data_IF_241608036493
#
_entry.id   IF_241608036493
#
_cell.length_a   1.000
_cell.length_b   1.000
_cell.length_c   1.000
_cell.angle_alpha   90.00
_cell.angle_beta   90.00
_cell.angle_gamma   90.00
#
_symmetry.space_group_name_H-M   'P 1'
#
loop_
_entity.id
_entity.type
_entity.pdbx_description
1 polymer ?
#
# COMPACT_ATOMS: atom_id res chain seq x y z
N UNK A 1 -4.41 7.48 5.15
CA UNK A 1 -5.65 7.40 3.64
C UNK A 1 -6.58 6.34 4.46
N UNK A 2 -7.78 6.79 3.60
CA UNK A 2 -8.78 6.43 3.56
C UNK A 2 -9.22 5.38 2.39
N UNK A 3 -10.59 4.76 2.42
CA UNK A 3 -10.48 3.86 0.85
C UNK A 3 -11.11 4.91 -0.24
N UNK A 4 -11.62 5.64 0.34
CA UNK A 4 -12.19 6.83 -0.88
C UNK A 4 -11.16 7.50 -1.00
N UNK A 5 -9.96 8.34 -0.10
CA UNK A 5 -8.91 8.74 -0.98
C UNK A 5 -8.18 7.60 -1.80
N UNK A 6 -8.22 6.90 -1.71
CA UNK A 6 -7.06 5.62 -2.67
C UNK A 6 -7.72 5.25 -3.93
N UNK A 7 -9.38 5.84 -3.70
CA UNK A 7 -9.96 5.24 -4.70
C UNK A 7 -10.01 7.04 -5.85
N UNK A 8 -9.86 7.82 -4.89
CA UNK A 8 -9.69 9.02 -5.40
C UNK A 8 -8.38 9.17 -6.55
N UNK A 9 -7.58 9.22 -5.83
CA UNK A 9 -6.18 9.37 -6.32
C UNK A 9 -5.45 8.00 -7.04
N UNK A 10 -6.38 7.11 -7.22
CA UNK A 10 -5.96 5.75 -8.25
C UNK A 10 -6.92 6.24 -9.79
N UNK A 11 -8.09 6.71 -9.52
CA UNK A 11 -8.92 7.10 -10.75
C UNK A 11 -8.19 8.02 -11.57
N UNK A 12 -7.60 9.36 -10.71
CA UNK A 12 -6.87 10.04 -10.84
C UNK A 12 -6.16 10.11 -12.03
N UNK A 13 -5.25 8.89 -11.55
CA UNK A 13 -3.38 8.94 -12.01
C UNK A 13 -4.09 7.69 -13.14
N UNK A 14 -5.32 6.76 -13.32
CA UNK A 14 -5.37 5.60 -13.98
C UNK A 14 -4.94 6.21 -15.19
N UNK A 15 -5.35 7.21 -16.26
CA UNK A 15 -4.48 7.57 -17.43
C UNK A 15 -2.85 7.25 -17.74
N UNK A 16 -1.82 7.82 -16.39
CA UNK A 16 -0.63 7.33 -16.77
C UNK A 16 -0.48 6.23 -16.22
N UNK A 17 -0.92 5.20 -15.31
CA UNK A 17 -0.74 4.00 -15.01
C UNK A 17 -0.88 3.72 -16.15
N UNK A 18 -1.78 3.34 -16.90
CA UNK A 18 -2.19 3.28 -18.34
C UNK A 18 -1.17 3.09 -18.73
N UNK A 19 -0.12 4.46 -19.10
CA UNK A 19 0.27 4.70 -20.47
C UNK A 19 1.56 4.49 -19.46
N UNK A 20 2.29 4.26 -18.33
CA UNK A 20 3.34 3.72 -18.20
C UNK A 20 3.80 2.31 -18.62
N UNK A 21 2.55 1.26 -18.49
CA UNK A 21 2.53 0.16 -18.87
C UNK A 21 2.36 0.05 -20.60
N UNK A 22 2.02 1.10 -21.27
CA UNK A 22 2.25 1.00 -22.61
C UNK A 22 0.88 0.33 -23.21
N UNK A 23 -0.02 0.79 -22.65
CA UNK A 23 -1.45 -0.17 -22.90
C UNK A 23 -2.27 0.81 -23.88
N UNK A 24 -2.80 0.18 -24.58
CA UNK A 24 -4.17 0.58 -25.37
C UNK A 24 -5.38 1.16 -23.83
N UNK A 25 -6.42 1.72 -24.55
CA UNK A 25 -7.15 1.83 -23.35
C UNK A 25 -8.07 0.51 -23.67
N UNK A 26 -8.27 -0.45 -25.09
CA UNK A 26 -8.41 -1.47 -25.17
C UNK A 26 -8.56 -2.34 -24.43
N UNK A 27 -7.05 -2.49 -24.30
CA UNK A 27 -6.04 -4.16 -23.38
C UNK A 27 -6.45 -3.34 -22.22
N UNK A 28 -6.06 -1.98 -21.78
CA UNK A 28 -6.05 -2.03 -20.19
C UNK A 28 -7.47 -2.17 -19.72
N UNK A 29 -8.56 -2.18 -20.38
CA UNK A 29 -9.93 -2.49 -20.06
C UNK A 29 -10.37 -3.79 -19.94
N UNK A 30 -9.64 -4.85 -20.87
CA UNK A 30 -9.82 -6.18 -21.02
C UNK A 30 -8.71 -6.87 -19.88
N UNK A 31 -7.59 -6.12 -19.42
CA UNK A 31 -7.08 -6.70 -18.02
C UNK A 31 -7.57 -6.21 -16.72
N UNK A 32 -7.59 -5.21 -16.75
CA UNK A 32 -9.00 -4.89 -15.14
C UNK A 32 -10.17 -5.09 -15.55
N UNK A 33 -10.88 -6.17 -16.59
CA UNK A 33 -12.00 -6.47 -16.26
C UNK A 33 -13.17 -5.47 -16.40
N UNK A 34 -12.99 -4.14 -16.64
CA UNK A 34 -14.04 -2.89 -17.49
C UNK A 34 -14.19 -3.18 -18.29
N UNK A 35 -15.67 -2.25 -19.01
CA UNK A 35 -15.59 -2.12 -19.94
C UNK A 35 -14.95 -0.65 -20.78
N UNK A 36 -14.37 -0.80 -22.17
CA UNK A 36 -13.39 0.32 -23.11
C UNK A 36 -14.63 1.86 -22.32
N UNK A 37 -15.77 2.20 -22.38
CA UNK A 37 -16.42 3.46 -21.54
C UNK A 37 -16.09 3.67 -20.73
N UNK A 38 -16.38 2.39 -19.65
CA UNK A 38 -16.11 2.85 -18.21
C UNK A 38 -14.75 3.14 -17.90
N UNK A 39 -13.32 2.88 -18.49
CA UNK A 39 -11.94 3.15 -18.50
C UNK A 39 -12.04 4.59 -18.98
N UNK A 40 -12.32 4.85 -20.19
CA UNK A 40 -12.39 6.09 -20.83
C UNK A 40 -13.45 7.26 -20.16
N UNK A 41 -14.54 6.78 -19.68
CA UNK A 41 -15.10 7.75 -18.12
C UNK A 41 -14.45 8.39 -16.99
N UNK A 42 -13.71 6.98 -16.75
CA UNK A 42 -12.90 7.62 -15.40
C UNK A 42 -11.63 8.10 -15.54
N UNK A 43 -10.86 7.96 -17.13
CA UNK A 43 -9.75 8.76 -17.36
C UNK A 43 -10.05 10.00 -17.48
N UNK A 44 -11.43 10.46 -17.76
CA UNK A 44 -11.79 11.42 -18.22
C UNK A 44 -12.20 12.78 -17.02
N UNK A 45 -11.98 12.11 -15.92
CA UNK A 45 -12.86 12.20 -14.52
C UNK A 45 -14.06 12.59 -14.34
N UNK A 46 -14.78 11.66 -15.24
CA UNK A 46 -16.10 11.45 -14.97
C UNK A 46 -17.20 10.46 -13.80
N UNK A 47 -16.27 9.67 -14.00
CA UNK A 47 -16.70 9.02 -12.72
C UNK A 47 -15.19 8.09 -11.84
N UNK A 48 -15.81 7.97 -10.95
CA UNK A 48 -14.02 7.48 -9.96
C UNK A 48 -14.37 5.30 -10.25
N UNK A 49 -13.45 4.84 -10.11
CA UNK A 49 -13.22 3.27 -10.16
C UNK A 49 -13.68 3.25 -8.55
N UNK A 50 -14.77 1.80 -9.30
CA UNK A 50 -15.09 1.23 -8.17
C UNK A 50 -13.87 0.74 -7.08
N UNK A 51 -14.07 -0.05 -5.60
CA UNK A 51 -13.03 -0.63 -5.19
C UNK A 51 -12.18 -1.70 -5.67
N UNK A 52 -13.17 -2.40 -6.46
CA UNK A 52 -12.54 -3.85 -6.83
C UNK A 52 -11.76 -3.33 -7.92
N UNK A 53 -11.85 -2.40 -8.87
CA UNK A 53 -11.20 -1.85 -9.73
C UNK A 53 -9.88 -1.28 -9.60
N UNK A 54 -10.09 -0.66 -8.32
CA UNK A 54 -8.89 -0.24 -8.02
C UNK A 54 -7.99 -0.91 -7.07
N UNK A 55 -8.75 -2.66 -6.62
CA UNK A 55 -7.61 -3.26 -6.15
C UNK A 55 -7.15 -3.82 -7.21
N UNK A 56 -7.88 -3.99 -8.55
CA UNK A 56 -7.40 -4.81 -9.27
C UNK A 56 -6.00 -4.27 -10.38
N UNK A 57 -6.02 -2.38 -9.78
CA UNK A 57 -5.05 -1.42 -10.49
C UNK A 57 -4.20 -2.04 -9.70
N UNK A 58 -4.02 -1.52 -8.28
CA UNK A 58 -2.88 -1.97 -7.49
C UNK A 58 -2.40 -3.33 -7.54
N UNK A 59 -2.88 -4.49 -7.49
CA UNK A 59 -2.54 -5.79 -7.90
C UNK A 59 -1.69 -6.07 -9.35
N UNK A 60 -2.30 -6.14 -10.43
CA UNK A 60 -1.75 -5.84 -11.28
C UNK A 60 -0.28 -4.67 -11.84
N UNK A 61 -0.63 -3.80 -11.75
CA UNK A 61 0.02 -2.39 -11.74
C UNK A 61 1.05 -2.23 -11.06
N UNK A 62 1.42 -3.04 -9.60
CA UNK A 62 2.30 -2.84 -8.38
C UNK A 62 3.51 -2.07 -9.07
N UNK A 63 4.09 -2.33 -9.90
CA UNK A 63 5.87 -1.78 -10.39
C UNK A 63 5.68 -1.43 -11.54
N UNK A 64 4.50 -0.56 -11.48
CA UNK A 64 4.58 1.12 -12.01
C UNK A 64 4.92 2.51 -11.05
N UNK A 65 5.49 3.41 -12.03
CA UNK A 65 6.27 4.39 -11.15
C UNK A 65 5.40 5.13 -10.14
N UNK A 66 4.23 5.20 -10.85
CA UNK A 66 2.83 5.90 -10.58
C UNK A 66 2.28 4.80 -9.11
N UNK A 67 1.90 3.90 -9.47
CA UNK A 67 1.68 3.13 -8.18
C UNK A 67 2.57 3.27 -6.94
N UNK A 68 3.88 3.07 -7.67
CA UNK A 68 5.26 3.16 -6.41
C UNK A 68 4.62 4.67 -5.35
N UNK A 69 4.79 5.80 -6.50
CA UNK A 69 4.56 7.00 -6.01
C UNK A 69 3.40 6.95 -4.76
N UNK A 70 2.18 6.74 -5.87
CA UNK A 70 0.87 6.58 -4.39
C UNK A 70 1.25 5.64 -3.25
N UNK A 71 1.59 4.24 -3.20
CA UNK A 71 1.39 3.63 -1.82
C UNK A 71 2.84 3.09 -1.58
N UNK A 72 4.04 2.84 -2.16
CA UNK A 72 5.21 3.15 -2.23
C UNK A 72 5.40 1.55 -2.49
N UNK A 73 6.32 0.59 -2.40
CA UNK A 73 6.46 -0.84 -2.66
C UNK A 73 5.68 -1.83 -2.27
N UNK A 74 5.17 -1.53 -1.48
CA UNK A 74 3.53 -2.25 -0.95
C UNK A 74 2.78 -1.91 -1.05
N UNK A 75 1.66 -1.92 -2.24
CA UNK A 75 0.77 -1.07 -2.97
C UNK A 75 -0.87 -2.48 -2.06
N UNK A 76 -0.37 -3.18 -2.00
CA UNK A 76 -1.41 -4.20 -1.36
C UNK A 76 -1.76 -4.02 0.05
N UNK A 77 -0.33 -4.08 0.60
CA UNK A 77 -0.01 -3.62 2.17
C UNK A 77 -1.30 -2.79 2.46
N UNK A 78 -0.85 -1.20 1.99
CA UNK A 78 -1.97 -0.01 2.02
C UNK A 78 -3.38 -0.57 2.11
N UNK A 79 -3.72 -1.94 0.76
CA UNK A 79 -5.25 -1.95 0.29
C UNK A 79 -5.51 -2.39 1.34
N UNK A 80 -4.80 -3.72 2.00
CA UNK A 80 -5.42 -4.89 2.65
C UNK A 80 -5.39 -4.23 4.28
N UNK A 81 -4.55 -3.18 4.90
CA UNK A 81 -4.86 -2.09 6.18
C UNK A 81 -6.08 -1.43 6.01
N UNK A 82 -6.41 -0.94 4.73
CA UNK A 82 -7.41 0.16 4.76
C UNK A 82 -8.67 -1.00 4.53
N UNK A 83 -8.69 -2.46 3.72
CA UNK A 83 -9.75 -2.92 3.75
C UNK A 83 -9.90 -3.75 4.79
N UNK A 84 -9.25 -3.90 5.98
CA UNK A 84 -9.19 -4.93 7.28
C UNK A 84 -9.25 -4.41 8.71
N UNK A 85 -9.56 -2.67 8.52
CA UNK A 85 -9.46 -1.99 9.75
C UNK A 85 -9.82 -2.89 10.88
N UNK A 86 -8.30 -2.96 11.45
CA UNK A 86 -8.46 -3.54 13.14
C UNK A 86 -8.67 -5.09 13.33
N UNK A 87 -8.06 -5.79 12.09
CA UNK A 87 -7.86 -7.31 11.83
C UNK A 87 -6.42 -7.54 12.02
N UNK A 88 -6.18 -8.20 13.24
CA UNK A 88 -4.46 -9.00 13.27
C UNK A 88 -4.68 -9.71 12.61
N UNK A 89 -3.36 -9.88 11.42
CA UNK A 89 -3.32 -11.03 10.44
C UNK A 89 -1.63 -10.95 10.49
N UNK A 90 -1.32 -12.50 10.28
CA UNK A 90 0.49 -12.66 10.77
C UNK A 90 0.70 -13.06 9.13
N UNK A 91 1.77 -12.66 8.55
CA UNK A 91 3.08 -13.59 7.88
C UNK A 91 3.05 -12.88 5.98
N UNK A 92 3.66 -12.11 5.99
CA UNK A 92 5.11 -12.70 4.70
C UNK A 92 6.70 -11.37 4.84
N UNK A 93 7.37 -12.38 4.09
CA UNK A 93 9.13 -11.86 4.35
C UNK A 93 8.94 -10.30 3.30
N UNK A 94 9.48 -9.64 3.81
CA UNK A 94 8.70 -8.00 2.55
C UNK A 94 10.35 -8.05 1.74
N UNK A 95 10.34 -8.26 0.60
CA UNK A 95 11.39 -8.37 -0.71
C UNK A 95 12.12 -6.91 -0.42
N UNK A 96 12.50 -6.78 0.39
CA UNK A 96 13.45 -5.64 0.28
C UNK A 96 13.13 -3.88 0.35
N UNK A 97 12.04 -3.65 0.93
CA UNK A 97 11.22 -2.21 0.82
C UNK A 97 12.27 -1.31 1.91
N UNK A 98 13.63 -0.84 1.45
CA UNK A 98 15.01 -0.43 2.70
C UNK A 98 14.45 1.17 1.94
N UNK A 99 13.92 1.84 1.06
CA UNK A 99 14.24 3.01 0.64
C UNK A 99 13.05 4.17 1.20
N UNK A 100 11.97 3.65 1.37
CA UNK A 100 10.71 4.64 1.41
C UNK A 100 10.50 4.30 3.15
N UNK A 101 11.56 3.34 4.26
CA UNK A 101 10.97 3.61 5.47
C UNK A 101 12.21 3.45 6.16
N UNK A 102 12.32 5.10 6.60
CA UNK A 102 12.59 5.47 7.92
C UNK A 102 12.84 4.65 9.18
N UNK A 103 13.98 4.17 9.50
CA UNK A 103 14.23 3.16 10.75
C UNK A 103 13.69 4.47 12.01
N UNK A 104 13.01 4.78 13.14
CA UNK A 104 12.68 5.72 13.83
C UNK A 104 13.51 4.95 15.67
N UNK A 105 14.03 3.26 15.54
CA UNK A 105 14.17 2.60 16.56
C UNK A 105 14.92 1.26 16.30
N UNK A 106 15.96 0.68 16.87
CA UNK A 106 16.16 -0.38 17.26
C UNK A 106 16.66 -1.46 18.60
N UNK A 107 16.12 -2.07 19.06
CA UNK A 107 16.58 -2.76 20.30
C UNK A 107 15.92 -4.18 20.00
N UNK A 108 16.43 -5.22 20.39
CA UNK A 108 16.46 -6.60 20.51
C UNK A 108 16.44 -7.38 19.67
N UNK A 109 16.87 -7.23 18.37
CA UNK A 109 16.29 -7.32 17.38
C UNK A 109 15.41 -7.01 16.74
N UNK A 110 14.34 -6.46 17.27
CA UNK A 110 13.19 -5.48 17.00
C UNK A 110 13.61 -3.94 16.00
N UNK A 111 13.35 -3.41 15.17
CA UNK A 111 12.57 -2.83 13.93
C UNK A 111 11.80 -1.59 14.04
N UNK A 112 11.34 -0.64 14.34
CA UNK A 112 10.35 0.41 14.37
C UNK A 112 10.97 1.16 13.28
N UNK A 113 10.19 0.95 12.46
CA UNK A 113 10.13 1.83 10.97
C UNK A 113 8.54 3.17 10.48
N UNK A 114 8.76 4.06 10.18
CA UNK A 114 7.73 4.60 9.73
C UNK A 114 8.55 4.91 7.95
N UNK A 115 6.76 4.82 7.40
CA UNK A 115 6.68 5.11 5.83
C UNK A 115 7.16 6.37 5.56
N UNK A 116 7.64 6.41 4.89
CA UNK A 116 8.45 7.97 4.40
C UNK A 116 6.62 8.83 3.85
N UNK A 117 6.42 8.20 2.67
CA UNK A 117 5.69 8.49 2.18
C UNK A 117 3.93 8.34 2.66
N UNK A 118 3.57 6.99 3.50
CA UNK A 118 1.97 6.96 3.47
C UNK A 118 1.86 7.64 5.57
N UNK A 119 3.25 7.72 6.04
CA UNK A 119 3.33 8.07 7.12
C UNK A 119 3.08 7.21 8.51
N UNK A 120 2.40 5.55 7.99
CA UNK A 120 2.58 4.92 8.79
C UNK A 120 3.94 4.05 9.61
N UNK A 121 2.93 3.25 10.53
CA UNK A 121 4.77 2.86 11.26
C UNK A 121 4.79 1.40 11.65
N UNK A 122 5.40 0.54 10.76
CA UNK A 122 5.48 -0.91 11.66
C UNK A 122 6.84 -1.51 12.34
N UNK A 123 6.54 -1.94 12.68
CA UNK A 123 7.44 -2.86 13.37
C UNK A 123 8.51 -4.27 13.17
N UNK A 124 9.45 -4.53 13.07
CA UNK A 124 9.57 -5.54 12.69
C UNK A 124 10.61 -6.28 13.34
N UNK A 125 10.64 -7.83 13.20
CA UNK A 125 11.53 -8.66 13.90
C UNK A 125 12.95 -9.00 13.65
N UNK A 126 13.53 -10.11 14.44
CA UNK A 126 15.01 -9.93 13.89
C UNK A 126 15.33 -10.75 12.43
N UNK A 127 13.91 -11.82 12.10
CA UNK A 127 13.69 -12.21 10.69
C UNK A 127 13.81 -11.00 9.26
N UNK A 128 13.61 -9.54 9.91
CA UNK A 128 12.66 -8.44 9.28
C UNK A 128 10.86 -8.97 8.62
N UNK A 129 10.63 -9.79 10.01
CA UNK A 129 9.13 -10.11 9.19
C UNK A 129 8.84 -8.80 10.38
N UNK A 130 7.34 -8.53 9.58
CA UNK A 130 6.19 -7.66 9.80
C UNK A 130 5.49 -7.87 11.13
N UNK A 131 5.85 -7.76 12.27
CA UNK A 131 4.66 -8.04 13.60
C UNK A 131 3.97 -7.34 14.16
N UNK A 132 4.10 -6.27 13.29
CA UNK A 132 3.03 -5.19 13.51
C UNK A 132 2.77 -3.51 12.80
N UNK A 133 1.79 -3.26 12.12
CA UNK A 133 1.58 -1.86 11.59
C UNK A 133 0.53 -1.28 12.06
N UNK A 134 0.41 0.06 12.05
CA UNK A 134 -0.52 1.02 12.37
C UNK A 134 -0.02 2.67 12.01
N UNK A 135 -1.06 3.22 11.79
CA UNK A 135 -1.04 5.08 11.65
C UNK A 135 -0.90 5.90 12.62
N UNK A 136 -0.99 5.20 14.12
CA UNK A 136 -0.89 5.77 15.30
C UNK A 136 0.49 5.68 15.71
N UNK A 137 1.17 6.65 15.84
CA UNK A 137 2.45 6.56 16.33
C UNK A 137 2.33 5.97 17.90
N UNK A 138 1.61 6.41 18.77
CA UNK A 138 1.65 5.96 19.86
C UNK A 138 1.41 5.01 20.71
N UNK A 139 0.55 4.28 20.29
CA UNK A 139 0.17 3.41 19.88
C UNK A 139 1.37 1.86 19.71
N UNK A 140 1.73 2.57 18.59
CA UNK A 140 3.25 1.51 17.82
C UNK A 140 4.03 2.02 18.59
N UNK A 141 4.49 3.26 19.40
CA UNK A 141 5.98 2.88 20.16
C UNK A 141 5.44 2.00 21.68
N UNK A 142 4.10 1.90 22.02
CA UNK A 142 3.76 1.45 23.03
C UNK A 142 3.80 -0.14 22.79
N UNK A 143 3.60 -0.98 21.59
CA UNK A 143 3.72 -2.07 21.30
C UNK A 143 5.41 -2.43 20.75
N UNK A 144 6.02 -1.46 20.58
CA UNK A 144 7.21 -1.74 20.78
C UNK A 144 8.07 -1.79 22.22
N UNK A 145 7.83 -1.28 22.79
CA UNK A 145 8.28 -1.72 24.52
C UNK A 145 7.89 -2.08 24.88
N UNK A 146 6.41 -3.13 24.75
CA UNK A 146 6.17 -4.28 25.20
C UNK A 146 7.12 -5.50 24.21
N UNK A 147 7.23 -5.45 23.53
CA UNK A 147 7.85 -6.45 22.43
C UNK A 147 9.24 -6.79 22.79
N UNK A 148 10.17 -5.15 23.08
CA UNK A 148 11.41 -5.46 23.49
C UNK A 148 11.64 -5.25 24.84
N UNK A 149 10.95 -5.80 25.72
CA UNK A 149 10.85 -5.85 26.72
C UNK A 149 10.53 -7.75 27.21
N UNK A 150 10.54 -8.20 26.61
CA UNK A 150 10.01 -9.90 26.39
C UNK A 150 11.01 -10.57 26.42
N UNK A 151 12.44 -10.03 25.81
CA UNK A 151 13.51 -11.31 25.98
C UNK A 151 14.05 -10.76 26.75
N UNK A 152 14.15 -10.86 28.27
CA UNK A 152 14.68 -11.94 29.15
C UNK A 152 15.11 -13.02 29.59
#
# INVERSE_FOLDING_TARGET
MTREEIIMQVSEKLRLIRTEAGYTQDKMADIIGVSKKTLVQIEKGRVLANWSTVVAICALFRETETVQFLFGNEPLEVLETVAREGIDYRRTKTMGGRLWWKAISKKNGFILQQNILSKHFRILDAGNYRIYSSFDEKMTKQRFKELTKSEE
#
